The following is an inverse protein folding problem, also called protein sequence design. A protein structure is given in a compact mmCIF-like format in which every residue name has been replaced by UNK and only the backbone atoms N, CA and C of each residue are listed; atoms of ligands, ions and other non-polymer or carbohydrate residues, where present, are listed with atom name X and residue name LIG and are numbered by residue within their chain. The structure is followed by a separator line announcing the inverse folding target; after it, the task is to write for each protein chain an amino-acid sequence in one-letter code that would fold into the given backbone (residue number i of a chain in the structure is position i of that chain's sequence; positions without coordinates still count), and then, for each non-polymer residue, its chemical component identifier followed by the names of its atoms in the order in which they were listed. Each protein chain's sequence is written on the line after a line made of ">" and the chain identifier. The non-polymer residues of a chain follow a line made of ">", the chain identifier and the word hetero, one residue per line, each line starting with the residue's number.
data_IF_878719360628
#
_entry.id   IF_878719360628
#
_cell.length_a   1.000
_cell.length_b   1.000
_cell.length_c   1.000
_cell.angle_alpha   90.00
_cell.angle_beta   90.00
_cell.angle_gamma   90.00
#
_symmetry.space_group_name_H-M   'P 1'
#
loop_
_entity.id
_entity.type
_entity.pdbx_description
1 polymer ?
#
# COMPACT_ATOMS: atom_id res chain seq x y z
N UNK A 1 3.80 31.48 13.20
CA UNK A 1 4.13 30.27 13.77
C UNK A 1 4.75 30.01 14.62
N UNK A 2 3.60 29.86 16.00
CA UNK A 2 4.40 29.86 17.10
C UNK A 2 5.14 28.65 17.45
N UNK A 3 6.18 28.91 18.66
CA UNK A 3 7.08 27.60 18.56
C UNK A 3 6.39 26.51 19.35
N UNK A 4 5.59 27.19 20.35
CA UNK A 4 4.99 26.18 21.55
C UNK A 4 3.92 24.90 21.34
N UNK A 5 3.11 25.62 20.26
CA UNK A 5 2.48 24.39 19.08
C UNK A 5 3.59 22.83 18.97
N UNK A 6 4.51 23.21 18.46
CA UNK A 6 5.73 21.87 18.08
C UNK A 6 6.39 21.05 19.21
N UNK A 7 6.27 21.98 20.50
CA UNK A 7 6.20 21.12 21.41
C UNK A 7 5.18 20.40 22.70
N UNK A 8 3.71 20.96 21.96
CA UNK A 8 2.39 20.24 22.48
C UNK A 8 2.38 18.87 21.49
N UNK A 9 2.71 18.90 20.06
CA UNK A 9 2.77 17.59 19.39
C UNK A 9 3.92 16.31 19.80
N UNK A 10 4.74 16.88 19.36
CA UNK A 10 5.78 15.84 20.37
C UNK A 10 6.02 15.69 22.23
N UNK A 11 4.67 15.90 22.77
CA UNK A 11 4.59 15.00 23.53
C UNK A 11 3.04 14.51 23.52
N UNK A 12 2.63 13.76 22.39
CA UNK A 12 1.45 13.32 22.55
C UNK A 12 1.96 12.05 22.43
N UNK A 13 1.35 10.47 22.89
CA UNK A 13 1.70 10.08 22.47
C UNK A 13 1.78 9.01 21.09
N UNK A 14 2.64 8.40 20.73
CA UNK A 14 2.94 7.97 19.21
C UNK A 14 1.39 7.25 18.91
N UNK A 15 0.91 7.77 18.17
CA UNK A 15 -0.35 6.59 16.87
C UNK A 15 -0.07 5.55 16.34
N UNK A 16 0.11 4.66 16.79
CA UNK A 16 0.37 3.53 16.16
C UNK A 16 -0.31 3.54 14.48
N UNK A 17 0.72 4.23 13.35
CA UNK A 17 0.22 4.22 11.96
C UNK A 17 -0.70 2.54 11.48
N UNK A 18 -0.57 1.69 12.29
CA UNK A 18 -1.27 0.75 11.34
C UNK A 18 -2.55 0.12 12.46
N UNK A 19 -3.30 1.03 13.03
CA UNK A 19 -4.16 0.64 14.15
C UNK A 19 -4.89 1.96 14.58
N UNK A 20 -4.28 2.99 14.51
CA UNK A 20 -4.61 4.34 15.07
C UNK A 20 -4.86 4.36 16.82
N UNK A 21 -4.51 3.20 17.02
CA UNK A 21 -4.40 4.00 18.98
C UNK A 21 -3.15 3.93 19.35
N UNK A 22 -3.66 5.39 20.63
CA UNK A 22 -2.38 5.86 21.48
C UNK A 22 -1.49 4.55 21.73
N UNK A 23 -0.07 4.74 21.27
CA UNK A 23 0.97 3.99 22.50
C UNK A 23 1.42 4.63 23.58
N UNK A 24 1.98 3.57 24.41
CA UNK A 24 2.83 4.10 25.50
C UNK A 24 4.13 4.88 24.66
N UNK A 25 4.40 5.89 25.39
CA UNK A 25 5.35 6.55 24.99
C UNK A 25 6.95 6.08 24.35
N UNK A 26 6.67 4.81 25.05
CA UNK A 26 8.30 4.32 25.46
C UNK A 26 8.25 2.43 24.89
N UNK A 27 7.13 2.47 24.13
CA UNK A 27 7.02 0.93 23.07
C UNK A 27 7.66 0.94 21.75
N UNK A 28 8.32 0.00 21.80
CA UNK A 28 9.04 -0.40 19.84
C UNK A 28 7.88 -1.08 19.50
N UNK A 29 6.95 -1.38 19.96
CA UNK A 29 6.15 -2.66 19.47
C UNK A 29 4.84 -2.14 19.59
N UNK A 30 4.02 -2.59 18.73
CA UNK A 30 2.17 -2.34 18.95
C UNK A 30 2.02 -3.25 19.73
N UNK A 31 1.51 -3.11 20.95
CA UNK A 31 0.80 -4.72 21.20
C UNK A 31 0.00 -4.84 20.88
N UNK A 32 -1.53 -4.31 19.70
CA UNK A 32 -2.18 -4.87 19.40
C UNK A 32 -1.93 -5.50 17.61
N UNK A 33 -1.27 -4.79 16.99
CA UNK A 33 -1.14 -4.78 15.47
C UNK A 33 0.35 -5.74 15.50
N UNK A 34 0.94 -5.24 16.74
CA UNK A 34 2.36 -5.81 16.25
C UNK A 34 4.11 -4.98 15.45
N UNK A 35 2.63 -3.79 15.11
CA UNK A 35 3.70 -2.67 14.17
C UNK A 35 4.95 -2.14 15.16
N UNK A 36 6.50 -1.72 14.76
CA UNK A 36 7.27 -1.55 15.15
C UNK A 36 7.35 -0.31 14.71
N UNK A 37 8.00 0.68 15.63
CA UNK A 37 8.37 1.97 15.55
C UNK A 37 9.76 2.32 15.79
N UNK A 38 10.65 1.69 15.39
CA UNK A 38 12.43 2.44 15.46
C UNK A 38 12.39 2.44 13.83
N UNK A 39 12.78 3.33 13.24
CA UNK A 39 13.03 3.65 11.71
C UNK A 39 14.54 2.77 11.45
N UNK A 40 15.31 2.54 12.91
CA UNK A 40 16.56 1.58 12.75
C UNK A 40 15.99 0.27 12.67
N UNK A 41 14.79 -0.24 13.44
CA UNK A 41 14.27 -1.49 13.40
C UNK A 41 13.53 -2.00 12.50
N UNK A 42 12.84 -1.13 11.96
CA UNK A 42 12.41 -1.19 10.40
C UNK A 42 13.05 -1.53 9.57
N UNK A 43 14.44 -0.87 9.20
CA UNK A 43 15.23 -1.01 8.18
C UNK A 43 15.37 -2.59 8.78
N UNK A 44 15.95 -2.91 9.84
CA UNK A 44 16.27 -4.40 10.04
C UNK A 44 14.95 -5.39 10.23
N UNK A 45 13.94 -5.01 10.47
CA UNK A 45 13.16 -5.97 10.02
C UNK A 45 11.41 -5.81 8.92
N UNK A 46 11.78 -4.57 8.29
CA UNK A 46 10.71 -4.25 6.98
C UNK A 46 10.87 -5.66 6.26
N UNK A 47 11.99 -6.44 5.87
CA UNK A 47 11.50 -7.66 5.44
C UNK A 47 10.71 -8.40 6.20
N UNK A 48 10.75 -8.44 7.35
CA UNK A 48 9.84 -9.44 8.08
C UNK A 48 8.27 -9.09 8.48
N UNK A 49 8.39 -7.48 7.83
CA UNK A 49 7.15 -6.97 7.88
C UNK A 49 5.83 -7.09 6.60
N UNK A 50 6.48 -7.87 5.89
CA UNK A 50 5.66 -8.54 4.83
C UNK A 50 4.68 -9.61 5.49
N UNK A 51 3.51 -9.43 5.42
CA UNK A 51 2.56 -10.60 6.09
C UNK A 51 3.36 -11.89 5.34
N UNK A 52 3.09 -12.68 5.83
CA UNK A 52 3.85 -14.65 5.35
C UNK A 52 2.83 -14.49 4.36
N UNK A 53 1.71 -14.24 4.04
CA UNK A 53 0.99 -14.02 2.88
C UNK A 53 2.15 -13.92 1.72
N UNK A 54 2.09 -12.42 1.75
CA UNK A 54 3.21 -11.71 0.56
C UNK A 54 4.48 -12.53 0.14
N UNK A 55 4.82 -13.29 0.91
CA UNK A 55 6.11 -13.45 0.96
C UNK A 55 5.53 -14.97 0.16
N UNK A 56 4.78 -15.88 0.44
CA UNK A 56 4.19 -16.94 -0.13
C UNK A 56 3.40 -17.43 -1.06
N UNK A 57 2.65 -15.91 -1.27
CA UNK A 57 1.81 -15.64 -2.53
C UNK A 57 2.77 -14.94 -4.15
N UNK A 58 3.29 -14.28 -3.49
CA UNK A 58 4.16 -13.55 -4.09
C UNK A 58 5.65 -13.51 -4.60
N UNK A 59 6.47 -14.89 -3.67
CA UNK A 59 7.26 -15.78 -3.63
C UNK A 59 8.57 -14.32 -3.53
N UNK A 60 8.42 -13.27 -2.86
CA UNK A 60 9.76 -12.67 -2.39
C UNK A 60 10.43 -13.21 -1.45
N UNK A 61 11.74 -12.73 -1.74
CA UNK A 61 12.78 -13.12 -0.97
C UNK A 61 13.52 -12.17 -0.46
N UNK A 62 14.41 -11.96 0.67
CA UNK A 62 15.67 -11.26 0.91
C UNK A 62 16.47 -11.27 0.05
N UNK A 63 16.96 -10.00 -0.46
CA UNK A 63 18.20 -10.06 -1.05
C UNK A 63 19.32 -8.74 -0.97
N UNK A 64 20.48 -9.22 -1.10
CA UNK A 64 21.09 -8.26 -1.35
C UNK A 64 21.53 -7.51 -2.26
N UNK A 65 22.15 -5.89 -2.37
CA UNK A 65 21.40 -4.69 -2.90
C UNK A 65 22.52 -5.25 -4.39
N UNK A 66 23.35 -5.54 -4.41
CA UNK A 66 24.34 -6.12 -5.50
C UNK A 66 24.35 -6.28 -6.48
N UNK A 67 22.54 -6.11 -6.76
CA UNK A 67 22.17 -6.65 -8.34
C UNK A 67 21.95 -5.22 -9.05
N UNK A 68 22.84 -5.30 -10.13
CA UNK A 68 23.12 -3.96 -11.06
C UNK A 68 21.44 -3.33 -11.31
N UNK A 69 20.25 -4.36 -11.54
CA UNK A 69 19.35 -3.69 -11.74
C UNK A 69 18.37 -2.71 -10.85
N UNK A 70 18.88 -3.25 -9.83
CA UNK A 70 18.46 -2.66 -8.26
C UNK A 70 19.70 -1.53 -7.91
N UNK A 71 20.76 -0.80 -8.80
CA UNK A 71 21.29 0.55 -8.86
C UNK A 71 20.60 1.16 -9.75
N UNK A 72 19.88 0.51 -10.75
CA UNK A 72 19.62 1.46 -11.46
C UNK A 72 17.82 1.72 -11.41
N UNK A 73 17.35 0.61 -10.75
CA UNK A 73 16.03 1.48 -9.87
C UNK A 73 16.22 2.03 -8.41
N UNK A 74 17.10 2.11 -7.49
CA UNK A 74 17.66 2.89 -6.47
C UNK A 74 17.85 4.62 -7.71
N UNK A 75 18.62 4.44 -8.57
CA UNK A 75 19.24 5.46 -8.65
C UNK A 75 17.81 6.46 -9.30
N UNK A 76 16.48 5.72 -10.06
CA UNK A 76 15.26 6.09 -10.26
C UNK A 76 14.77 6.85 -8.75
N UNK A 77 15.02 5.73 -8.04
CA UNK A 77 14.45 6.36 -6.75
C UNK A 77 14.61 7.64 -6.22
N UNK A 78 15.75 7.82 -6.18
CA UNK A 78 17.08 8.79 -5.70
C UNK A 78 16.04 10.18 -6.22
N UNK A 79 16.53 10.07 -7.62
CA UNK A 79 15.87 11.08 -9.06
C UNK A 79 15.10 11.67 -8.53
N UNK A 80 13.91 10.37 -8.38
CA UNK A 80 12.47 11.47 -8.31
C UNK A 80 12.10 12.07 -7.18
N UNK A 81 12.86 11.53 -5.77
CA UNK A 81 13.12 12.41 -4.31
C UNK A 81 13.58 13.63 -4.11
N UNK A 82 14.72 13.26 -4.57
CA UNK A 82 15.77 14.56 -4.34
C UNK A 82 16.49 14.45 -5.57
N UNK A 83 16.64 15.77 -5.67
CA UNK A 83 17.15 16.48 -7.04
C UNK A 83 18.61 16.65 -6.14
N UNK A 84 20.04 16.14 -6.46
CA UNK A 84 20.92 16.10 -6.39
C UNK A 84 21.40 15.80 -4.54
N UNK A 85 21.23 14.97 -4.41
CA UNK A 85 21.97 13.77 -3.19
C UNK A 85 21.49 12.43 -3.37
N UNK A 86 22.92 11.82 -3.02
CA UNK A 86 22.88 10.73 -2.95
C UNK A 86 22.40 10.04 -2.10
N UNK A 87 22.26 8.69 -1.71
CA UNK A 87 21.25 7.62 -1.18
C UNK A 87 21.59 8.15 0.71
N UNK A 88 23.41 7.37 0.33
CA UNK A 88 24.24 8.33 1.60
C UNK A 88 23.74 9.19 2.02
N UNK A 89 23.67 10.44 1.60
CA UNK A 89 23.32 11.67 2.51
C UNK A 89 22.24 11.93 2.73
N UNK A 90 21.54 10.82 2.57
CA UNK A 90 20.16 11.14 3.20
C UNK A 90 19.76 9.81 4.53
N UNK A 91 21.01 9.34 4.72
CA UNK A 91 21.52 8.53 6.08
C UNK A 91 20.58 7.20 5.48
N UNK A 92 20.50 6.94 3.87
CA UNK A 92 19.88 5.55 3.35
C UNK A 92 21.29 4.31 3.59
N UNK A 93 21.33 3.63 4.25
CA UNK A 93 21.94 2.45 4.75
C UNK A 93 21.11 1.53 4.25
N UNK A 94 21.22 0.79 2.95
CA UNK A 94 20.10 -0.39 3.16
C UNK A 94 20.90 -1.57 2.54
N UNK A 95 21.10 -2.52 3.34
CA UNK A 95 21.84 -3.70 3.02
C UNK A 95 21.12 -5.16 1.99
N UNK A 96 19.64 -4.57 2.07
CA UNK A 96 18.47 -5.63 2.08
C UNK A 96 17.37 -5.20 1.64
N UNK A 97 16.88 -6.10 0.59
CA UNK A 97 15.53 -5.41 0.06
C UNK A 97 14.72 -6.82 0.02
N UNK A 98 13.45 -6.60 0.15
CA UNK A 98 12.54 -7.93 -0.84
C UNK A 98 12.52 -7.85 -2.31
N UNK A 99 12.92 -9.03 -2.86
CA UNK A 99 13.03 -8.69 -4.19
C UNK A 99 12.03 -10.16 -4.78
N UNK A 100 11.91 -10.36 -5.69
CA UNK A 100 11.11 -12.00 -6.47
C UNK A 100 11.58 -11.57 -7.94
N UNK A 101 10.37 -12.48 -8.49
CA UNK A 101 10.84 -12.46 -10.19
C UNK A 101 10.73 -10.81 -10.99
N UNK A 102 9.91 -9.83 -10.77
CA UNK A 102 9.29 -8.99 -11.09
C UNK A 102 9.55 -7.66 -10.77
N UNK A 103 9.49 -7.76 -9.40
CA UNK A 103 9.76 -6.07 -8.44
C UNK A 103 11.04 -6.23 -7.00
N UNK A 104 11.43 -4.71 -7.01
CA UNK A 104 11.86 -4.82 -5.75
C UNK A 104 11.09 -3.92 -5.04
N UNK A 105 10.63 -4.41 -3.81
CA UNK A 105 10.12 -3.69 -2.31
C UNK A 105 10.77 -3.29 -1.12
N UNK A 106 11.05 -1.57 -1.45
CA UNK A 106 11.71 -0.86 -0.28
C UNK A 106 10.40 -0.75 0.81
N UNK A 107 10.83 -1.26 2.26
CA UNK A 107 9.92 -0.68 3.59
C UNK A 107 10.59 1.22 3.84
N UNK A 108 11.16 1.61 3.05
CA UNK A 108 11.43 3.38 3.59
C UNK A 108 10.41 3.93 2.56
N UNK A 109 9.87 4.59 3.56
CA UNK A 109 9.08 6.28 3.32
C UNK A 109 9.40 7.39 3.92
N UNK A 110 8.96 8.56 3.63
CA UNK A 110 9.03 9.71 4.86
C UNK A 110 7.42 9.79 5.29
N UNK A 111 7.07 10.77 6.13
CA UNK A 111 5.74 10.60 6.61
C UNK A 111 4.80 10.49 5.78
N UNK A 112 4.00 9.64 5.71
CA UNK A 112 2.49 9.10 5.07
C UNK A 112 3.20 8.14 3.89
N UNK A 113 4.25 7.14 3.79
CA UNK A 113 4.63 6.36 2.50
C UNK A 113 4.46 4.84 3.42
N UNK A 114 3.74 4.20 2.67
CA UNK A 114 3.86 2.45 3.05
C UNK A 114 4.87 2.36 2.67
N UNK A 115 5.92 2.56 2.07
CA UNK A 115 7.20 1.80 1.11
C UNK A 115 6.90 2.30 -0.29
N UNK A 116 8.02 1.49 -0.69
CA UNK A 116 7.85 1.22 -2.72
C UNK A 116 8.20 0.33 -2.96
N UNK A 117 7.60 0.54 -4.42
CA UNK A 117 7.82 -1.16 -5.51
C UNK A 117 8.57 -0.44 -6.29
N UNK A 118 9.38 -1.16 -6.80
CA UNK A 118 10.20 -0.73 -8.18
C UNK A 118 9.90 -2.08 -8.79
N UNK A 119 9.27 -1.96 -10.30
CA UNK A 119 9.01 -2.68 -10.75
C UNK A 119 10.00 -2.56 -12.41
N UNK A 120 11.05 -3.95 -12.45
CA UNK A 120 11.88 -4.28 -13.39
C UNK A 120 11.92 -3.85 -14.74
N UNK A 121 10.64 -4.10 -15.23
CA UNK A 121 10.04 -4.13 -16.42
C UNK A 121 8.80 -3.90 -16.49
N UNK A 122 8.50 -2.76 -17.15
CA UNK A 122 9.29 -1.76 -17.49
C UNK A 122 9.38 -1.02 -15.95
N UNK A 123 11.10 -0.51 -15.79
CA UNK A 123 11.68 -0.09 -14.20
C UNK A 123 10.85 1.24 -14.11
N UNK A 124 10.19 1.37 -13.02
CA UNK A 124 9.15 1.89 -12.75
C UNK A 124 9.16 1.82 -10.91
N UNK A 125 8.82 2.42 -10.52
CA UNK A 125 8.42 3.65 -9.22
C UNK A 125 7.49 3.66 -8.69
N UNK A 126 6.77 3.21 -8.12
CA UNK A 126 5.76 3.51 -7.03
C UNK A 126 5.57 3.17 -5.75
N UNK A 127 5.08 4.95 -5.51
CA UNK A 127 4.86 4.89 -3.74
C UNK A 127 3.78 4.55 -3.62
N UNK A 128 3.91 3.89 -2.28
CA UNK A 128 2.87 3.53 -1.43
C UNK A 128 2.51 4.20 -0.45
N UNK A 129 1.16 4.79 -0.40
CA UNK A 129 0.42 5.66 0.85
C UNK A 129 0.45 4.73 2.45
N UNK A 130 0.51 5.37 3.61
CA UNK A 130 0.81 5.08 4.37
C UNK A 130 -0.42 4.44 5.67
N UNK A 131 -1.95 4.67 4.37
CA UNK A 131 -2.96 4.33 4.84
C UNK A 131 -3.50 2.64 5.02
N UNK A 132 -3.22 2.20 4.41
CA UNK A 132 -3.39 0.60 4.29
C UNK A 132 -1.61 -0.10 4.78
N UNK A 133 -1.65 -1.39 4.96
CA UNK A 133 -0.05 -2.17 4.91
C UNK A 133 0.39 -2.37 3.52
N UNK A 134 1.50 -2.35 4.07
CA UNK A 134 1.99 -2.64 2.45
C UNK A 134 1.97 -3.93 1.50
N UNK A 135 1.48 -5.02 2.34
CA UNK A 135 1.29 -6.44 1.62
C UNK A 135 -0.02 -6.08 0.88
N UNK A 136 -1.20 -5.28 1.43
CA UNK A 136 -2.14 -4.75 0.71
C UNK A 136 -1.88 -4.36 -0.69
N UNK A 137 -0.99 -3.25 -0.71
CA UNK A 137 -0.61 -2.48 -1.69
C UNK A 137 0.17 -3.46 -3.06
N UNK A 138 1.13 -4.50 -2.52
CA UNK A 138 1.26 -5.33 -3.43
C UNK A 138 0.41 -6.56 -4.08
N UNK A 139 -0.03 -6.70 -3.19
CA UNK A 139 -1.74 -7.62 -3.32
C UNK A 139 -2.19 -6.72 -4.61
N UNK A 140 -2.44 -5.36 -4.43
CA UNK A 140 -3.13 -4.84 -5.19
C UNK A 140 -2.19 -4.84 -6.85
N UNK A 141 -1.14 -4.01 -6.73
CA UNK A 141 -0.22 -4.24 -8.16
C UNK A 141 -0.27 -5.19 -8.95
N UNK A 142 -0.23 -6.71 -8.05
CA UNK A 142 -0.41 -7.83 -8.80
C UNK A 142 -1.94 -8.47 -9.41
N UNK A 143 -2.62 -7.95 -8.64
CA UNK A 143 -4.38 -7.67 -9.25
C UNK A 143 -4.49 -6.95 -10.14
N UNK A 144 -3.51 -5.70 -10.82
CA UNK A 144 -3.57 -4.74 -11.99
C UNK A 144 -4.31 -3.64 -11.61
N UNK A 145 -4.48 -3.21 -10.34
CA UNK A 145 -5.22 -1.88 -9.75
C UNK A 145 -4.09 -1.24 -10.08
N UNK A 146 -4.16 -0.27 -10.97
CA UNK A 146 -3.56 1.10 -11.09
C UNK A 146 -2.94 1.89 -9.80
N UNK A 147 -1.62 2.26 -9.92
CA UNK A 147 -0.81 2.55 -8.82
C UNK A 147 -0.32 3.68 -9.00
N UNK A 148 -0.81 4.24 -10.40
CA UNK A 148 -0.23 5.80 -11.02
C UNK A 148 -0.24 7.07 -9.56
N UNK A 149 0.28 7.82 -9.68
CA UNK A 149 0.77 8.61 -8.70
C UNK A 149 -0.36 9.59 -8.26
N UNK A 150 -1.09 10.15 -9.10
CA UNK A 150 -2.30 10.92 -9.32
C UNK A 150 -3.50 9.99 -9.25
N UNK A 151 -4.98 10.81 -8.38
CA UNK A 151 -5.78 9.89 -8.39
C UNK A 151 -6.86 10.01 -9.87
N UNK A 152 -6.21 10.69 -10.28
CA UNK A 152 -7.12 11.04 -11.78
C UNK A 152 -6.52 10.55 -13.01
N UNK A 153 -5.29 9.45 -12.38
CA UNK A 153 -4.39 9.15 -13.21
C UNK A 153 -4.91 7.02 -13.00
N UNK A 154 -5.42 7.05 -11.78
CA UNK A 154 -5.36 5.58 -11.42
C UNK A 154 -6.56 5.02 -12.24
N UNK A 155 -6.75 5.04 -13.28
CA UNK A 155 -8.09 4.85 -13.90
C UNK A 155 -8.20 3.32 -14.36
N UNK A 156 -9.07 2.22 -13.44
CA UNK A 156 -9.15 1.17 -13.64
C UNK A 156 -10.73 0.77 -14.11
N UNK A 157 -11.44 -0.50 -14.35
CA UNK A 157 -12.50 -0.92 -14.65
C UNK A 157 -12.33 -2.19 -13.47
N UNK A 158 -13.82 -2.04 -12.96
CA UNK A 158 -13.67 -3.52 -11.97
C UNK A 158 -15.02 -3.80 -12.47
N UNK A 159 -15.08 -5.46 -12.81
CA UNK A 159 -16.08 -6.33 -12.94
C UNK A 159 -16.45 -6.95 -12.26
N UNK A 160 -17.65 -6.87 -11.20
CA UNK A 160 -18.32 -7.96 -10.46
C UNK A 160 -18.63 -9.24 -11.00
N UNK A 161 -18.37 -10.56 -10.75
CA UNK A 161 -18.91 -11.63 -10.92
C UNK A 161 -19.33 -12.37 -10.35
N UNK A 162 -19.51 -12.41 -8.88
CA UNK A 162 -20.72 -13.16 -7.88
C UNK A 162 -20.79 -11.97 -6.68
N UNK A 163 -22.06 -12.27 -6.11
CA UNK A 163 -22.02 -11.28 -4.98
C UNK A 163 -22.65 -12.76 -3.93
N UNK A 164 -22.15 -12.65 -2.90
CA UNK A 164 -22.78 -13.53 -1.77
C UNK A 164 -23.12 -12.71 -0.55
N UNK A 165 -22.54 -11.87 -0.50
CA UNK A 165 -22.80 -10.59 0.90
C UNK A 165 -23.21 -9.04 0.33
N UNK A 166 -23.88 -8.82 -0.10
CA UNK A 166 -24.86 -8.31 -0.82
C UNK A 166 -24.29 -6.59 -0.07
N UNK A 167 -24.56 -6.63 1.12
CA UNK A 167 -24.85 -5.93 2.41
C UNK A 167 -22.87 -4.97 2.17
N UNK A 168 -22.16 -6.23 2.79
CA UNK A 168 -20.64 -6.14 2.74
C UNK A 168 -20.20 -5.56 1.38
N UNK A 169 -20.59 -5.78 -0.11
CA UNK A 169 -20.21 -5.89 -1.30
C UNK A 169 -20.48 -4.02 -1.38
N UNK A 170 -21.62 -3.78 -1.15
CA UNK A 170 -22.01 -2.52 -1.00
C UNK A 170 -21.13 -1.49 -0.23
N UNK A 171 -20.74 -1.85 0.95
CA UNK A 171 -19.87 -1.19 2.10
C UNK A 171 -18.29 -1.12 1.74
N UNK A 172 -18.02 -1.98 0.48
CA UNK A 172 -16.46 -2.14 0.01
C UNK A 172 -17.07 -1.20 -1.31
N UNK A 173 -17.93 -1.10 -2.00
CA UNK A 173 -18.32 -0.12 -2.95
C UNK A 173 -18.07 1.29 -2.71
N UNK A 174 -18.46 1.40 -1.73
CA UNK A 174 -18.67 2.69 -1.27
C UNK A 174 -17.56 3.94 -0.64
N UNK A 175 -16.24 3.01 -0.50
CA UNK A 175 -15.13 3.34 0.44
C UNK A 175 -14.82 3.86 -1.18
N UNK A 176 -14.75 3.81 -2.47
CA UNK A 176 -13.96 4.53 -3.53
C UNK A 176 -14.76 5.00 -4.39
N UNK A 177 -16.38 4.78 -4.28
CA UNK A 177 -16.78 5.27 -5.24
C UNK A 177 -18.38 6.29 -4.68
N UNK A 178 -18.76 7.31 -5.41
CA UNK A 178 -19.72 8.50 -4.55
C UNK A 178 -21.30 6.95 -4.05
N UNK A 179 -21.05 7.61 -2.91
CA UNK A 179 -22.23 6.46 -1.83
C UNK A 179 -23.94 6.67 -2.51
N UNK A 180 -24.07 7.88 -2.83
CA UNK A 180 -25.17 8.20 -3.26
C UNK A 180 -25.77 7.14 -4.67
N UNK A 181 -24.58 7.60 -5.43
CA UNK A 181 -24.65 6.60 -6.57
C UNK A 181 -24.33 5.29 -6.78
N UNK A 182 -23.67 4.55 -5.47
CA UNK A 182 -23.57 3.35 -5.67
C UNK A 182 -25.23 3.04 -4.98
N UNK A 183 -25.98 3.79 -4.26
CA UNK A 183 -27.18 3.56 -3.72
C UNK A 183 -28.08 3.61 -4.53
N UNK A 184 -28.02 4.25 -5.73
CA UNK A 184 -29.26 4.74 -6.90
C UNK A 184 -29.27 4.00 -8.22
N UNK A 185 -27.57 4.08 -8.10
CA UNK A 185 -27.60 3.35 -10.04
C UNK A 185 -26.54 2.04 -9.73
N UNK A 186 -26.06 1.74 -9.09
CA UNK A 186 -25.34 0.62 -8.78
C UNK A 186 -26.26 -0.59 -8.09
N UNK A 187 -26.40 -0.74 -7.32
CA UNK A 187 -27.23 -1.09 -6.33
C UNK A 187 -28.75 -2.02 -7.13
N UNK A 188 -29.35 -1.48 -7.84
CA UNK A 188 -30.43 -2.30 -9.02
C UNK A 188 -29.16 -2.80 -10.08
N UNK A 189 -28.21 -2.62 -10.11
CA UNK A 189 -27.65 -3.60 -11.31
C UNK A 189 -27.06 -4.35 -11.03
N UNK A 190 -27.05 -4.77 -9.63
CA UNK A 190 -26.14 -5.90 -8.97
C UNK A 190 -27.15 -7.04 -8.77
N UNK A 191 -28.30 -6.78 -8.62
CA UNK A 191 -29.58 -8.34 -9.35
C UNK A 191 -29.18 -8.79 -10.20
N UNK A 192 -28.42 -8.31 -11.20
CA UNK A 192 -28.28 -9.18 -12.62
C UNK A 192 -26.41 -9.06 -12.66
N UNK A 193 -25.41 -9.92 -12.47
CA UNK A 193 -24.48 -9.82 -12.98
C UNK A 193 -23.89 -10.71 -13.58
N UNK A 194 -22.94 -10.09 -14.75
CA UNK A 194 -21.70 -9.56 -14.00
C UNK A 194 -22.18 -8.15 -14.11
N UNK A 195 -21.38 -7.03 -13.49
CA UNK A 195 -21.90 -5.56 -13.50
C UNK A 195 -20.52 -5.01 -13.69
N UNK A 196 -19.86 -4.34 -14.29
CA UNK A 196 -18.96 -3.61 -14.89
C UNK A 196 -18.95 -1.55 -14.62
N UNK A 197 -17.91 -1.68 -13.82
CA UNK A 197 -17.53 0.22 -13.43
C UNK A 197 -16.74 0.33 -14.11
N UNK A 198 -16.46 1.38 -14.66
CA UNK A 198 -15.42 1.72 -15.40
C UNK A 198 -14.24 2.90 -14.72
N UNK A 199 -13.17 3.63 -15.35
CA UNK A 199 -12.92 4.54 -14.97
C UNK A 199 -12.83 5.12 -13.41
N UNK A 200 -12.58 4.44 -12.49
CA UNK A 200 -12.48 4.39 -11.20
C UNK A 200 -10.90 4.19 -10.22
N UNK A 201 -10.76 5.15 -9.56
CA UNK A 201 -9.69 5.11 -8.23
C UNK A 201 -9.90 3.87 -7.35
N UNK A 202 -9.53 2.75 -7.75
CA UNK A 202 -9.67 1.55 -7.06
C UNK A 202 -8.72 1.82 -5.40
N UNK A 203 -7.62 2.91 -5.50
CA UNK A 203 -6.75 2.89 -4.78
C UNK A 203 -7.14 2.91 -3.23
N UNK A 204 -8.12 3.82 -2.26
CA UNK A 204 -8.81 3.88 -1.69
C UNK A 204 -9.69 2.44 -0.85
N UNK A 205 -9.93 1.82 -2.29
CA UNK A 205 -10.82 0.55 -2.03
C UNK A 205 -10.03 -0.75 -1.71
N UNK A 206 -8.53 -0.60 -1.80
CA UNK A 206 -7.63 -1.85 -1.98
C UNK A 206 -8.24 -2.79 -0.46
N UNK A 207 -8.07 -2.06 0.45
CA UNK A 207 -8.34 -3.17 1.83
C UNK A 207 -9.56 -4.01 1.84
N UNK A 208 -10.87 -3.07 1.19
CA UNK A 208 -12.13 -3.43 0.92
C UNK A 208 -12.63 -4.64 0.01
N UNK A 209 -11.69 -4.16 -0.80
CA UNK A 209 -11.28 -5.18 -2.04
C UNK A 209 -10.74 -6.90 -1.57
N UNK A 210 -9.63 -6.76 -0.70
CA UNK A 210 -8.84 -7.37 -0.24
C UNK A 210 -9.73 -8.54 0.85
N UNK A 211 -10.36 -7.93 1.60
CA UNK A 211 -11.41 -8.10 2.52
C UNK A 211 -12.81 -9.06 1.46
N UNK A 212 -13.34 -8.58 0.77
CA UNK A 212 -13.97 -9.07 -0.26
C UNK A 212 -13.54 -10.86 -0.08
N UNK A 213 -12.33 -10.58 -1.14
CA UNK A 213 -11.82 -12.30 -1.41
C UNK A 213 -11.71 -12.69 -0.08
N UNK A 214 -11.16 -12.47 0.88
CA UNK A 214 -10.28 -13.41 2.17
C UNK A 214 -12.18 -13.69 2.61
N UNK A 215 -13.27 -13.25 2.89
CA UNK A 215 -14.72 -13.12 3.48
C UNK A 215 -15.58 -13.98 2.51
N UNK A 216 -15.09 -13.82 1.14
CA UNK A 216 -15.90 -14.48 -0.40
C UNK A 216 -16.88 -13.35 -0.24
N UNK A 217 -17.06 -12.30 0.24
CA UNK A 217 -18.27 -11.45 -0.06
C UNK A 217 -18.55 -11.51 -1.34
N UNK A 218 -17.89 -10.89 -2.25
CA UNK A 218 -18.42 -11.03 -3.80
C UNK A 218 -16.32 -11.15 -4.36
N UNK A 219 -17.04 -11.75 -5.96
CA UNK A 219 -15.87 -12.27 -6.78
C UNK A 219 -15.95 -11.02 -7.74
N UNK A 220 -14.51 -10.66 -8.22
CA UNK A 220 -14.52 -9.33 -9.19
C UNK A 220 -13.22 -9.78 -10.50
N UNK A 221 -13.04 -8.98 -10.91
CA UNK A 221 -11.65 -8.49 -12.24
C UNK A 221 -11.65 -7.54 -12.17
N UNK A 222 -10.37 -7.06 -12.23
CA UNK A 222 -9.81 -6.06 -11.99
C UNK A 222 -9.35 -5.47 -13.87
N UNK A 223 -9.10 -4.44 -14.69
CA UNK A 223 -8.19 -4.40 -15.99
C UNK A 223 -7.94 -2.62 -15.61
N UNK A 224 -6.93 -2.26 -16.23
CA UNK A 224 -6.33 -0.66 -16.70
C UNK A 224 -5.75 -0.91 -18.01
#
# INVERSE_FOLDING_TARGET
>A
MQPDLLKTYMNAPPICDMCGLNFPSNATVCAYCGGIFDMQECAKTGAASLSKRCRDEFDYRIAKIESEIFKEAEALYLLNLFVGKSASDLGYERELVLENEDTFYFPLGGIGCGGNLVSKSPLRLISFGSYIAPSAHIWAYYQGISMAPLGKDRQNSLKILHMKDEKNTVRVLKTFLNPRWVERELVPKLTTLPVEINGIDLYFGIRGLLEAIENEWFSFQVSN
#
